data_IF_651632944919
#
_entry.id   IF_651632944919
#
_cell.length_a   1.000
_cell.length_b   1.000
_cell.length_c   1.000
_cell.angle_alpha   90.00
_cell.angle_beta   90.00
_cell.angle_gamma   90.00
#
_symmetry.space_group_name_H-M   'P 1'
#
loop_
_entity.id
_entity.type
_entity.pdbx_description
1 polymer ?
#
# COMPACT_ATOMS: atom_id res chain seq x y z
N UNK A 1 -16.04 2.72 -67.64
CA UNK A 1 -15.98 3.65 -66.63
C UNK A 1 -16.68 2.60 -65.71
N UNK A 2 -15.78 2.99 -64.68
CA UNK A 2 -16.33 3.24 -63.34
C UNK A 2 -16.84 2.74 -62.46
N UNK A 3 -16.72 2.04 -61.31
CA UNK A 3 -16.03 1.62 -60.21
C UNK A 3 -16.45 0.24 -59.33
N UNK A 4 -15.28 -0.10 -58.90
CA UNK A 4 -15.55 -1.30 -57.80
C UNK A 4 -15.96 -0.78 -56.61
N UNK A 5 -16.69 -1.28 -55.61
CA UNK A 5 -16.27 -1.37 -54.43
C UNK A 5 -17.24 -2.63 -53.13
N UNK A 6 -16.25 -3.67 -52.95
CA UNK A 6 -16.71 -4.53 -51.21
C UNK A 6 -16.16 -3.57 -50.50
N UNK A 7 -17.14 -4.07 -49.77
CA UNK A 7 -16.82 -3.72 -47.99
C UNK A 7 -17.68 -4.83 -47.23
N UNK A 8 -16.35 -5.92 -46.78
CA UNK A 8 -17.45 -6.71 -45.15
C UNK A 8 -16.96 -5.53 -44.43
N UNK A 9 -17.69 -5.80 -43.42
CA UNK A 9 -17.42 -5.11 -42.27
C UNK A 9 -17.23 -6.04 -40.90
N UNK A 10 -15.86 -6.28 -41.03
CA UNK A 10 -15.34 -7.46 -39.49
C UNK A 10 -15.27 -6.27 -38.74
N UNK A 11 -16.29 -6.66 -37.57
CA UNK A 11 -15.77 -5.97 -36.45
C UNK A 11 -15.28 -6.31 -35.14
N UNK A 12 -13.72 -6.10 -35.62
CA UNK A 12 -13.28 -6.54 -34.05
C UNK A 12 -13.08 -5.57 -33.13
N UNK A 13 -13.85 -6.47 -31.90
CA UNK A 13 -13.85 -5.57 -30.36
C UNK A 13 -12.36 -6.21 -29.83
N UNK A 14 -11.17 -5.30 -29.98
CA UNK A 14 -10.35 -5.05 -29.53
C UNK A 14 -10.48 -4.93 -28.02
N UNK A 15 -10.64 -6.02 -26.95
CA UNK A 15 -10.66 -5.85 -26.08
C UNK A 15 -9.10 -5.52 -25.49
N UNK A 16 -8.20 -4.28 -25.17
CA UNK A 16 -7.20 -4.15 -25.29
C UNK A 16 -7.13 -4.73 -23.53
N UNK A 17 -6.03 -5.73 -23.09
CA UNK A 17 -5.54 -6.21 -21.96
C UNK A 17 -4.77 -4.99 -21.69
N UNK A 18 -4.54 -3.73 -21.51
CA UNK A 18 -3.82 -3.04 -20.52
C UNK A 18 -3.44 -3.77 -19.50
N UNK A 19 -2.27 -4.69 -19.53
CA UNK A 19 -1.81 -4.94 -18.18
C UNK A 19 -0.99 -3.51 -17.43
N UNK A 20 -1.59 -3.30 -16.57
CA UNK A 20 -1.26 -2.16 -15.49
C UNK A 20 0.15 -2.67 -14.85
N UNK A 21 1.22 -2.23 -15.82
CA UNK A 21 2.33 -2.19 -14.77
C UNK A 21 2.48 -1.24 -13.77
N UNK A 22 2.82 -2.04 -12.12
CA UNK A 22 2.36 -1.36 -11.38
C UNK A 22 3.66 -0.22 -10.98
N UNK A 23 3.64 1.22 -10.60
CA UNK A 23 4.41 2.06 -10.88
C UNK A 23 5.02 1.73 -9.76
N UNK A 24 6.46 1.69 -9.72
CA UNK A 24 7.82 2.00 -8.72
C UNK A 24 7.08 3.05 -7.62
N UNK A 25 7.94 1.91 -6.16
CA UNK A 25 7.13 3.78 -5.10
C UNK A 25 8.17 4.35 -5.30
N UNK A 26 7.40 5.22 -4.46
CA UNK A 26 8.82 7.12 -4.17
C UNK A 26 9.77 6.89 -4.07
N UNK A 27 10.69 8.00 -4.60
CA UNK A 27 12.14 7.73 -4.46
C UNK A 27 12.10 8.37 -2.61
N UNK A 28 13.09 7.92 -2.42
CA UNK A 28 13.69 8.52 -0.91
C UNK A 28 13.91 10.17 -1.32
N UNK A 29 12.87 10.83 0.03
CA UNK A 29 12.45 12.02 0.03
C UNK A 29 13.75 13.08 -0.40
N UNK A 30 13.94 14.43 -0.85
CA UNK A 30 15.06 14.70 -1.11
C UNK A 30 15.60 15.27 0.48
N UNK A 31 14.27 16.29 0.93
CA UNK A 31 13.98 16.96 2.36
C UNK A 31 14.56 16.01 3.52
N UNK A 32 14.59 14.37 3.43
CA UNK A 32 14.76 13.86 4.51
C UNK A 32 16.59 13.65 5.09
N UNK A 33 16.73 14.02 6.54
CA UNK A 33 17.85 13.98 6.92
C UNK A 33 18.57 12.60 6.64
N UNK A 34 20.02 12.87 6.20
CA UNK A 34 20.77 11.51 6.27
C UNK A 34 20.49 10.25 7.45
N UNK A 35 20.24 10.87 8.39
CA UNK A 35 20.32 9.62 9.37
C UNK A 35 19.16 9.09 9.61
N UNK A 36 17.97 9.94 8.90
CA UNK A 36 16.22 9.19 8.79
C UNK A 36 16.35 8.65 7.44
N UNK A 37 17.06 8.63 6.66
CA UNK A 37 17.62 7.52 5.72
C UNK A 37 17.77 6.31 5.87
N UNK A 38 18.53 5.71 6.80
CA UNK A 38 18.89 4.74 7.74
C UNK A 38 17.59 4.21 8.24
N UNK A 39 16.58 4.92 8.66
CA UNK A 39 15.31 3.73 9.43
C UNK A 39 14.80 3.64 8.05
N UNK A 40 13.84 1.84 8.34
CA UNK A 40 12.72 2.03 7.53
C UNK A 40 12.03 3.22 6.82
N UNK A 41 11.36 3.16 6.00
CA UNK A 41 10.43 3.70 5.37
C UNK A 41 8.89 4.09 5.91
N UNK A 42 8.43 2.97 7.10
CA UNK A 42 7.69 2.52 7.62
C UNK A 42 8.06 3.49 9.07
N UNK A 43 8.52 3.52 9.72
CA UNK A 43 9.04 3.96 10.64
C UNK A 43 8.83 5.72 10.56
N UNK A 44 8.33 6.33 11.57
CA UNK A 44 7.65 7.09 11.94
C UNK A 44 8.01 8.68 11.91
N UNK A 45 9.49 8.60 11.93
CA UNK A 45 9.89 9.83 11.48
C UNK A 45 10.53 9.61 9.99
N UNK A 46 10.61 8.63 9.49
CA UNK A 46 10.75 8.60 8.06
C UNK A 46 9.49 8.49 7.27
N UNK A 47 8.26 8.61 7.81
CA UNK A 47 7.14 7.93 6.63
C UNK A 47 6.51 9.72 6.28
N UNK A 48 6.84 10.14 7.39
CA UNK A 48 6.67 12.16 7.41
C UNK A 48 6.93 12.30 6.20
N UNK A 49 7.93 12.32 5.80
CA UNK A 49 8.57 13.03 4.72
C UNK A 49 7.95 12.58 3.52
N UNK A 50 7.78 10.73 3.20
CA UNK A 50 7.39 10.30 2.22
C UNK A 50 5.54 11.19 1.79
N UNK A 51 4.98 11.10 3.14
CA UNK A 51 3.48 11.59 3.25
C UNK A 51 3.69 13.16 2.81
N UNK A 52 4.45 14.64 3.48
CA UNK A 52 4.75 15.53 2.69
C UNK A 52 5.30 15.73 1.03
N UNK A 53 5.96 14.68 0.98
CA UNK A 53 6.15 14.67 -0.73
C UNK A 53 4.85 14.25 -1.09
N UNK A 54 4.07 13.05 -0.87
CA UNK A 54 2.92 13.04 -1.25
C UNK A 54 1.60 14.02 -1.30
N UNK A 55 1.36 14.65 -0.66
CA UNK A 55 0.77 15.90 0.11
C UNK A 55 1.27 16.83 -1.05
N UNK A 56 2.45 17.30 -1.54
CA UNK A 56 3.30 18.33 -2.66
C UNK A 56 2.71 17.95 -3.94
N UNK A 57 2.58 16.83 -3.92
CA UNK A 57 2.63 16.34 -5.64
C UNK A 57 1.04 16.10 -5.79
N UNK A 58 -0.08 16.28 -4.65
CA UNK A 58 -1.19 16.17 -4.95
C UNK A 58 -1.99 14.70 -4.87
N UNK A 59 -1.05 13.95 -4.25
CA UNK A 59 -1.40 12.51 -4.19
C UNK A 59 -2.19 11.98 -3.07
N UNK A 60 -2.01 13.03 -2.09
CA UNK A 60 -2.94 13.22 -0.97
C UNK A 60 -3.58 14.41 -0.05
N UNK A 61 -4.50 14.92 0.14
CA UNK A 61 -4.73 15.58 1.21
C UNK A 61 -3.64 15.29 2.48
N UNK A 62 -3.66 16.85 2.98
CA UNK A 62 -3.23 17.19 4.71
C UNK A 62 -3.76 16.01 5.40
N UNK A 63 -5.19 16.29 5.53
CA UNK A 63 -5.98 15.35 6.06
C UNK A 63 -5.47 13.49 6.09
N UNK A 64 -6.00 12.93 4.92
CA UNK A 64 -5.49 11.90 4.87
C UNK A 64 -3.74 11.66 5.15
N UNK A 65 -2.40 12.55 4.74
CA UNK A 65 -0.96 12.25 5.58
C UNK A 65 -1.27 12.03 7.00
N UNK A 66 -1.66 13.18 8.13
CA UNK A 66 -2.00 13.47 9.28
C UNK A 66 -2.77 12.10 9.55
N UNK A 67 -3.69 11.48 9.45
CA UNK A 67 -4.28 10.00 8.99
C UNK A 67 -3.82 8.70 9.43
N UNK A 68 -2.79 8.77 8.28
CA UNK A 68 -1.71 8.20 7.56
C UNK A 68 -0.20 7.94 8.65
N UNK A 69 -0.03 8.81 9.13
CA UNK A 69 0.90 9.23 10.12
C UNK A 69 0.45 8.55 11.48
N UNK A 70 -0.57 8.80 11.66
CA UNK A 70 -1.36 8.47 12.97
C UNK A 70 -1.09 6.75 13.45
N UNK A 71 -1.37 6.44 11.86
CA UNK A 71 -1.73 4.76 11.48
C UNK A 71 -0.33 4.42 11.87
N UNK A 72 0.42 4.91 11.17
CA UNK A 72 2.14 4.35 10.90
C UNK A 72 2.48 4.05 12.53
N UNK A 73 2.38 5.37 13.39
CA UNK A 73 2.88 5.40 14.59
C UNK A 73 2.46 4.08 15.60
N UNK A 74 0.51 4.12 15.48
CA UNK A 74 0.35 2.96 16.06
C UNK A 74 0.36 0.93 15.70
N UNK A 75 0.98 1.11 14.64
CA UNK A 75 1.80 0.46 13.86
C UNK A 75 2.88 -0.17 14.47
N UNK A 76 3.96 0.96 14.47
CA UNK A 76 5.10 0.95 15.13
C UNK A 76 5.39 0.50 16.21
N UNK A 77 4.67 1.28 17.39
CA UNK A 77 4.40 0.68 18.85
C UNK A 77 3.81 -0.59 18.66
N UNK A 78 3.37 -1.12 17.97
CA UNK A 78 2.49 -2.31 18.30
C UNK A 78 3.43 -3.16 17.91
N UNK A 79 4.36 -2.77 16.95
CA UNK A 79 5.35 -3.80 16.56
C UNK A 79 6.50 -3.76 17.44
N UNK A 80 6.68 -2.59 18.28
CA UNK A 80 7.75 -2.80 19.16
C UNK A 80 6.93 -4.24 20.32
N UNK A 81 5.76 -3.30 20.80
CA UNK A 81 5.83 -4.46 21.73
C UNK A 81 5.71 -6.08 21.55
N UNK A 82 5.26 -6.46 20.11
CA UNK A 82 5.08 -7.54 19.87
C UNK A 82 6.90 -7.95 19.98
N UNK A 83 8.02 -7.21 19.57
CA UNK A 83 9.40 -7.82 19.60
C UNK A 83 9.69 -8.23 20.90
N UNK A 84 9.10 -6.64 21.76
CA UNK A 84 9.71 -7.34 23.21
C UNK A 84 8.95 -8.21 23.92
N UNK A 85 8.15 -8.43 23.56
CA UNK A 85 6.99 -9.82 24.14
C UNK A 85 7.76 -11.06 23.74
N UNK A 86 8.17 -11.09 22.67
CA UNK A 86 8.88 -12.46 21.86
C UNK A 86 10.78 -12.50 22.36
N UNK A 87 11.34 -11.02 22.80
CA UNK A 87 12.64 -11.08 23.31
C UNK A 87 13.63 -12.86 23.77
N UNK A 88 13.02 -13.02 24.34
CA UNK A 88 13.44 -14.58 24.91
C UNK A 88 13.02 -15.83 24.47
N UNK A 89 12.20 -15.60 23.29
CA UNK A 89 11.08 -16.82 23.25
C UNK A 89 12.50 -17.17 21.53
N UNK A 90 12.54 -18.59 21.64
CA UNK A 90 13.00 -19.42 20.56
C UNK A 90 12.09 -18.99 19.31
N UNK A 91 13.38 -19.30 18.56
CA UNK A 91 12.75 -18.94 16.82
C UNK A 91 11.01 -19.74 16.28
N UNK A 92 10.98 -20.95 16.66
CA UNK A 92 9.49 -21.59 16.64
C UNK A 92 8.51 -21.04 17.31
N UNK A 93 8.79 -20.51 18.63
CA UNK A 93 7.69 -20.01 19.32
C UNK A 93 7.78 -18.38 19.47
N UNK A 94 8.93 -17.80 18.65
CA UNK A 94 8.33 -16.38 17.99
C UNK A 94 7.36 -16.36 16.62
N UNK A 95 7.75 -17.67 15.69
CA UNK A 95 7.06 -18.24 14.53
C UNK A 95 5.80 -17.91 14.78
N UNK A 96 4.74 -18.73 16.09
CA UNK A 96 3.93 -19.93 16.28
C UNK A 96 3.25 -17.89 16.50
N UNK A 97 3.76 -16.90 17.76
CA UNK A 97 3.35 -15.87 18.29
C UNK A 97 3.12 -14.57 17.13
N UNK A 98 4.05 -14.99 16.56
CA UNK A 98 3.84 -13.86 14.86
C UNK A 98 2.73 -14.25 13.58
N UNK A 99 2.33 -15.42 13.50
CA UNK A 99 1.58 -16.08 12.86
C UNK A 99 0.08 -15.75 13.53
N UNK A 100 -0.34 -16.08 15.04
CA UNK A 100 -1.29 -15.87 15.77
C UNK A 100 -1.98 -14.18 15.85
N UNK A 101 -0.63 -13.17 15.77
CA UNK A 101 -1.09 -12.08 15.64
C UNK A 101 -1.55 -11.55 14.33
N UNK A 102 -0.22 -11.98 12.99
CA UNK A 102 -0.89 -11.83 11.65
C UNK A 102 -2.49 -12.16 11.93
N UNK A 103 -3.47 -13.63 12.31
CA UNK A 103 -4.64 -13.70 11.90
C UNK A 103 -5.52 -12.89 12.55
N UNK A 104 -4.61 -12.43 13.81
CA UNK A 104 -5.60 -11.47 14.68
C UNK A 104 -6.08 -10.01 14.24
N UNK A 105 -4.93 -10.07 13.42
CA UNK A 105 -4.81 -8.22 13.05
C UNK A 105 -5.85 -8.36 11.68
N UNK A 106 -5.98 -9.28 10.76
CA UNK A 106 -7.10 -9.46 9.57
C UNK A 106 -5.67 -8.98 8.79
N UNK A 107 -6.37 -8.19 7.89
CA UNK A 107 -6.45 -7.73 6.05
C UNK A 107 -5.45 -6.15 6.77
N UNK A 108 -4.75 -5.81 6.19
CA UNK A 108 -3.82 -4.48 6.72
C UNK A 108 -4.51 -3.43 5.71
N UNK A 109 -5.21 -4.14 4.59
CA UNK A 109 -5.79 -2.63 3.76
C UNK A 109 -7.05 -2.38 4.36
N UNK A 110 -8.13 -3.09 5.16
CA UNK A 110 -9.30 -2.81 6.08
C UNK A 110 -9.30 -2.05 7.02
N UNK A 111 -8.08 -2.40 8.08
CA UNK A 111 -7.44 -1.62 8.98
C UNK A 111 -6.90 -0.28 8.60
N UNK A 112 -6.14 -0.84 8.10
CA UNK A 112 -5.92 1.11 7.07
C UNK A 112 -6.85 1.74 6.85
N UNK A 113 -7.93 1.52 6.02
CA UNK A 113 -8.76 2.67 5.70
C UNK A 113 -9.82 2.51 6.75
N UNK A 114 -10.50 1.58 7.76
CA UNK A 114 -10.75 1.68 8.82
C UNK A 114 -9.90 3.26 9.72
N UNK A 115 -9.20 2.78 10.28
CA UNK A 115 -8.08 3.89 10.85
C UNK A 115 -8.06 5.04 10.45
N UNK A 116 -7.54 5.16 9.52
CA UNK A 116 -7.49 6.78 8.38
C UNK A 116 -8.77 7.33 8.06
N UNK A 117 -9.98 6.40 8.09
CA UNK A 117 -11.47 7.06 8.18
C UNK A 117 -11.42 7.48 6.52
N UNK A 118 -11.05 6.11 5.75
CA UNK A 118 -10.80 6.36 3.90
C UNK A 118 -11.68 5.02 3.65
N UNK A 119 -12.54 5.10 2.22
CA UNK A 119 -12.69 4.26 1.44
C UNK A 119 -11.61 3.40 1.29
N UNK A 120 -12.17 2.04 0.93
CA UNK A 120 -11.14 0.91 0.53
C UNK A 120 -10.60 1.27 -0.44
N UNK A 121 -11.33 2.03 -1.33
CA UNK A 121 -10.50 2.38 -2.73
C UNK A 121 -9.68 3.14 -2.97
N UNK A 122 -9.57 4.11 -1.70
CA UNK A 122 -8.72 5.60 -1.73
C UNK A 122 -7.86 5.17 -1.06
N UNK A 123 -7.45 3.78 0.39
CA UNK A 123 -6.63 3.19 1.03
C UNK A 123 -6.42 2.44 -0.04
N UNK A 124 -6.65 1.35 -0.48
CA UNK A 124 -5.77 1.09 -1.95
C UNK A 124 -5.33 1.56 -2.80
N UNK A 125 -5.69 2.67 -3.55
CA UNK A 125 -5.10 3.38 -4.06
C UNK A 125 -3.01 4.22 -3.07
N UNK A 126 -3.94 4.53 -2.27
CA UNK A 126 -2.71 4.98 -1.43
C UNK A 126 -1.79 3.60 -1.51
N UNK A 127 -2.11 3.01 -0.77
CA UNK A 127 -1.04 1.71 -0.45
C UNK A 127 -0.02 1.16 -1.63
N UNK A 128 -0.86 1.68 -3.00
CA UNK A 128 0.17 0.96 -3.97
C UNK A 128 0.67 2.19 -4.54
N UNK A 129 0.42 3.49 -4.19
CA UNK A 129 1.26 4.97 -4.41
C UNK A 129 2.81 3.81 -4.20
N UNK A 130 2.07 3.64 -2.03
CA UNK A 130 3.82 3.80 -1.59
C UNK A 130 4.35 2.46 -1.46
N UNK A 131 3.95 1.36 -2.16
CA UNK A 131 4.77 0.14 -2.18
C UNK A 131 4.74 -0.56 -3.46
N UNK A 132 5.64 -1.03 -3.85
CA UNK A 132 6.31 -2.13 -5.11
C UNK A 132 4.86 -2.97 -4.85
N UNK A 133 4.53 -3.27 -6.73
CA UNK A 133 4.32 -4.61 -6.65
C UNK A 133 2.73 -4.41 -6.64
N UNK A 134 2.07 -2.90 -6.59
CA UNK A 134 0.71 -3.29 -6.32
C UNK A 134 0.30 -3.96 -4.96
N UNK A 135 0.88 -3.30 -3.78
CA UNK A 135 0.27 -4.34 -2.32
C UNK A 135 -0.87 -3.82 -1.68
N UNK A 136 -1.65 -3.00 -2.80
CA UNK A 136 -3.27 -2.18 -2.27
C UNK A 136 -4.40 -3.52 -2.87
N UNK A 137 -3.53 -4.11 -4.27
CA UNK A 137 -4.35 -4.42 -4.80
C UNK A 137 -5.02 -6.07 -4.25
N UNK A 138 -3.28 -6.28 -4.06
CA UNK A 138 -3.23 -7.75 -3.38
C UNK A 138 -3.93 -7.68 -2.13
N UNK A 139 -3.98 -6.90 -1.30
CA UNK A 139 -4.66 -7.04 -0.13
C UNK A 139 -6.35 -6.83 -0.63
N UNK A 140 -7.10 -6.15 -0.89
CA UNK A 140 -8.19 -6.16 -1.80
C UNK A 140 -8.71 -7.30 -2.51
N UNK A 141 -7.76 -8.42 -3.35
CA UNK A 141 -8.23 -9.80 -4.08
C UNK A 141 -8.56 -10.57 -2.29
N UNK A 142 -7.55 -10.40 -1.57
CA UNK A 142 -7.55 -11.14 -0.13
C UNK A 142 -8.69 -10.77 0.57
N UNK A 143 -9.04 -9.44 0.33
CA UNK A 143 -10.56 -9.12 1.22
C UNK A 143 -11.92 -10.14 0.16
N UNK A 144 -11.38 -9.99 -0.75
CA UNK A 144 -12.89 -10.80 -1.63
C UNK A 144 -13.00 -12.19 -1.57
N UNK A 145 -11.79 -12.94 -1.55
CA UNK A 145 -11.67 -14.24 -1.13
C UNK A 145 -11.69 -15.04 -0.26
N UNK A 146 -12.27 -13.85 0.73
CA UNK A 146 -12.21 -14.46 2.39
C UNK A 146 -13.51 -14.61 2.56
N UNK A 147 -14.59 -14.61 1.20
CA UNK A 147 -16.32 -15.63 1.58
C UNK A 147 -16.17 -17.04 1.98
#
# INVERSE_FOLDING_TARGET
MIKRISALLCSACLLGITATVAAPPPPVPQAMPPAVRELSPHHPQAIRYYLDDAVRAGVMTRAEADATQKYMEFRYERRQKDLEYVADMTLDERRAYMAQKRKERGNPLLEYACYAHLTIERAQALMNYFHAEAKGDKYAAKAQGAS
#
